data_IF_003270760221
#
_entry.id   IF_003270760221
#
_cell.length_a   1.000
_cell.length_b   1.000
_cell.length_c   1.000
_cell.angle_alpha   90.00
_cell.angle_beta   90.00
_cell.angle_gamma   90.00
#
_symmetry.space_group_name_H-M   'P 1'
#
loop_
_entity.id
_entity.type
_entity.pdbx_description
1 polymer ?
#
# COMPACT_ATOMS: atom_id res chain seq x y z
N UNK A 1 -0.94 -17.27 5.76
CA UNK A 1 -1.54 -17.66 4.83
C UNK A 1 -2.61 -18.38 3.99
N UNK A 2 -2.87 -17.73 2.71
CA UNK A 2 -4.02 -18.42 2.28
C UNK A 2 -3.85 -19.59 1.50
N UNK A 3 -3.88 -20.68 1.59
CA UNK A 3 -3.52 -21.81 0.62
C UNK A 3 -3.96 -21.78 -1.03
N UNK A 4 -3.10 -21.71 -2.02
CA UNK A 4 -3.80 -21.33 -3.53
C UNK A 4 -3.32 -20.31 -3.89
N UNK A 5 -3.06 -19.19 -2.84
CA UNK A 5 -2.93 -17.81 -3.56
C UNK A 5 -1.41 -17.70 -3.67
N UNK A 6 -1.60 -17.51 -5.14
CA UNK A 6 -0.13 -16.42 -6.14
C UNK A 6 -0.05 -15.09 -5.33
N UNK A 7 1.03 -14.31 -5.53
CA UNK A 7 1.15 -13.24 -5.12
C UNK A 7 2.54 -12.17 -6.35
N UNK A 8 1.93 -11.04 -6.81
CA UNK A 8 2.25 -10.67 -7.32
C UNK A 8 2.50 -9.15 -6.92
N UNK A 9 4.27 -8.61 -7.01
CA UNK A 9 4.73 -7.75 -6.38
C UNK A 9 5.06 -6.88 -7.43
N UNK A 10 4.82 -5.32 -6.97
CA UNK A 10 5.17 -4.43 -8.44
C UNK A 10 6.17 -3.92 -7.49
N UNK A 11 7.20 -3.43 -8.35
CA UNK A 11 9.04 -3.48 -7.79
C UNK A 11 9.54 -2.48 -8.77
N UNK A 12 9.94 -1.17 -7.76
CA UNK A 12 10.92 -0.16 -8.69
C UNK A 12 11.94 -0.99 -9.91
N UNK A 13 12.11 -0.91 -10.82
CA UNK A 13 13.31 -1.45 -11.42
C UNK A 13 14.66 -1.30 -10.69
N UNK A 14 15.11 0.11 -9.74
CA UNK A 14 16.46 -0.23 -9.23
C UNK A 14 16.11 -1.02 -7.75
N UNK A 15 14.87 -1.56 -7.39
CA UNK A 15 15.17 -2.84 -6.30
C UNK A 15 14.64 -3.76 -6.67
N UNK A 16 14.76 -4.28 -7.72
CA UNK A 16 14.65 -5.39 -8.61
C UNK A 16 15.45 -6.45 -7.95
N UNK A 17 16.67 -6.12 -7.90
CA UNK A 17 17.69 -6.99 -7.45
C UNK A 17 17.81 -7.28 -5.97
N UNK A 18 17.23 -6.36 -5.03
CA UNK A 18 17.06 -6.77 -3.50
C UNK A 18 15.59 -7.38 -3.09
N UNK A 19 14.45 -7.35 -4.13
CA UNK A 19 13.12 -7.52 -4.09
C UNK A 19 13.59 -9.47 -4.46
N UNK A 20 14.09 -9.93 -5.58
CA UNK A 20 14.65 -10.93 -6.14
C UNK A 20 15.12 -11.78 -4.85
N UNK A 21 16.22 -11.17 -4.23
CA UNK A 21 16.95 -11.54 -2.88
C UNK A 21 16.14 -11.75 -1.50
N UNK A 22 14.57 -11.07 -1.15
CA UNK A 22 13.76 -11.37 -0.14
C UNK A 22 13.18 -12.42 -0.77
N UNK A 23 12.51 -12.69 -2.04
CA UNK A 23 11.69 -13.61 -2.56
C UNK A 23 12.41 -15.05 -2.46
N UNK A 24 14.12 -15.13 -3.16
CA UNK A 24 14.53 -16.12 -2.58
C UNK A 24 14.77 -16.88 -0.81
N UNK A 25 15.05 -15.83 -0.19
CA UNK A 25 14.72 -15.56 1.64
C UNK A 25 13.59 -17.27 1.71
N UNK A 26 12.04 -15.59 1.63
CA UNK A 26 11.23 -16.69 1.99
C UNK A 26 10.84 -17.49 1.27
N UNK A 27 11.21 -18.39 0.09
CA UNK A 27 11.03 -19.45 -0.22
C UNK A 27 12.05 -20.25 0.21
N UNK A 28 12.91 -20.22 1.20
CA UNK A 28 13.79 -20.69 2.00
C UNK A 28 13.08 -20.85 3.75
N UNK A 29 12.53 -19.84 3.65
CA UNK A 29 12.05 -19.96 5.47
C UNK A 29 10.69 -20.33 5.17
N UNK A 30 9.88 -20.52 4.37
CA UNK A 30 8.77 -20.98 4.07
C UNK A 30 8.57 -21.54 2.54
N UNK A 31 9.07 -22.95 1.91
CA UNK A 31 8.71 -23.63 1.26
C UNK A 31 7.57 -23.85 0.33
N UNK A 32 6.63 -23.61 0.90
CA UNK A 32 5.24 -23.81 0.55
C UNK A 32 5.22 -21.99 -0.57
N UNK A 33 5.86 -21.31 -0.13
CA UNK A 33 5.45 -20.15 -1.30
C UNK A 33 6.21 -19.96 -2.25
N UNK A 34 7.13 -20.99 -2.58
CA UNK A 34 8.25 -21.88 -3.40
C UNK A 34 7.42 -21.58 -5.34
N UNK A 35 8.28 -20.76 -5.97
CA UNK A 35 7.32 -20.10 -7.12
C UNK A 35 6.08 -19.13 -7.25
N UNK A 36 5.47 -18.96 -6.05
CA UNK A 36 4.38 -18.00 -5.91
C UNK A 36 4.45 -16.95 -5.97
N UNK A 37 5.76 -16.22 -5.86
CA UNK A 37 5.69 -14.84 -5.76
C UNK A 37 6.39 -14.43 -7.28
N UNK A 38 5.30 -13.43 -8.21
CA UNK A 38 6.19 -12.76 -9.07
C UNK A 38 6.58 -11.45 -9.13
N UNK A 39 7.61 -11.38 -9.50
CA UNK A 39 7.85 -9.80 -9.66
C UNK A 39 7.34 -9.17 -11.08
N UNK A 40 7.12 -7.98 -10.98
CA UNK A 40 6.65 -7.03 -11.71
C UNK A 40 7.06 -5.54 -12.13
N UNK A 41 7.86 -5.28 -13.05
CA UNK A 41 8.48 -3.89 -12.85
C UNK A 41 7.61 -2.90 -13.08
N UNK A 42 7.67 -1.49 -12.09
CA UNK A 42 6.88 -0.87 -12.08
C UNK A 42 6.93 0.55 -11.19
N UNK A 43 6.17 1.32 -11.16
CA UNK A 43 6.08 2.45 -10.25
C UNK A 43 4.50 2.61 -9.79
N UNK A 44 4.43 3.23 -8.75
CA UNK A 44 3.15 4.01 -8.31
C UNK A 44 3.04 5.09 -8.53
N UNK A 45 4.01 6.05 -8.71
CA UNK A 45 4.21 7.29 -9.16
C UNK A 45 3.78 7.47 -10.60
N UNK A 46 3.86 6.18 -11.43
CA UNK A 46 3.68 6.65 -12.64
C UNK A 46 2.07 6.17 -13.05
N UNK A 47 1.60 6.80 -14.42
CA UNK A 47 0.31 6.48 -14.60
C UNK A 47 0.15 4.72 -15.21
N UNK A 48 -0.83 4.52 -14.90
CA UNK A 48 -0.97 2.91 -14.80
C UNK A 48 -0.72 1.82 -14.60
N UNK A 49 0.65 2.10 -13.07
CA UNK A 49 1.60 1.77 -12.28
C UNK A 49 2.99 1.80 -13.27
N UNK A 50 3.43 2.27 -13.89
CA UNK A 50 4.55 2.09 -14.72
C UNK A 50 4.43 0.69 -15.35
N UNK A 51 3.40 0.16 -15.66
CA UNK A 51 3.64 -1.48 -15.98
C UNK A 51 3.43 -1.76 -17.73
N UNK A 52 4.28 -2.26 -17.93
CA UNK A 52 4.33 -2.33 -20.12
C UNK A 52 3.22 -3.30 -19.78
N UNK A 53 2.61 -3.15 -21.64
CA UNK A 53 0.82 -3.46 -21.70
C UNK A 53 1.33 -4.83 -21.56
N UNK A 54 2.14 -5.73 -21.53
CA UNK A 54 2.36 -7.12 -21.26
C UNK A 54 1.98 -7.83 -19.79
N UNK A 55 2.60 -7.03 -19.12
CA UNK A 55 2.50 -6.98 -17.24
C UNK A 55 1.22 -6.50 -17.03
N UNK A 56 0.85 -5.48 -17.37
CA UNK A 56 -0.81 -5.00 -17.42
C UNK A 56 -1.85 -6.08 -17.87
N UNK A 57 -1.35 -6.67 -19.21
CA UNK A 57 -2.36 -8.01 -19.55
C UNK A 57 -2.82 -8.87 -18.55
N UNK A 58 -1.43 -9.70 -17.94
CA UNK A 58 -1.14 -10.56 -17.22
C UNK A 58 -1.75 -10.18 -15.56
N UNK A 59 -2.00 -9.32 -15.38
CA UNK A 59 -2.83 -8.69 -13.85
C UNK A 59 -4.57 -8.69 -14.44
N UNK A 60 -5.09 -9.51 -15.62
CA UNK A 60 -6.50 -9.04 -15.29
C UNK A 60 -7.48 -9.78 -14.40
N UNK A 61 -6.96 -10.81 -13.80
CA UNK A 61 -7.56 -12.27 -13.17
C UNK A 61 -7.17 -11.73 -11.41
N UNK A 62 -6.50 -10.62 -11.26
CA UNK A 62 -5.94 -10.50 -9.88
C UNK A 62 -7.32 -9.69 -9.25
N UNK A 63 -7.59 -10.56 -7.79
CA UNK A 63 -8.86 -10.58 -6.98
C UNK A 63 -8.56 -9.83 -6.00
N UNK A 64 -7.37 -9.54 -5.72
CA UNK A 64 -7.06 -8.90 -4.38
C UNK A 64 -5.97 -7.98 -4.16
N UNK A 65 -5.82 -6.78 -4.07
CA UNK A 65 -4.86 -5.61 -3.95
C UNK A 65 -4.32 -4.95 -2.69
N UNK A 66 -3.52 -5.36 -2.56
CA UNK A 66 -2.62 -4.50 -1.39
C UNK A 66 -1.28 -3.52 -1.31
N UNK A 67 -2.42 -2.65 -1.00
CA UNK A 67 -1.41 -1.08 -1.21
C UNK A 67 -0.51 -0.57 0.15
N UNK A 68 0.76 -0.98 0.02
CA UNK A 68 1.29 -0.58 1.19
C UNK A 68 2.20 0.06 0.98
N UNK A 69 2.61 0.44 -0.36
CA UNK A 69 3.61 1.17 -0.96
C UNK A 69 3.35 3.25 -0.34
N UNK A 70 4.43 3.68 0.71
CA UNK A 70 3.82 4.91 0.75
C UNK A 70 5.65 5.40 1.26
N UNK A 71 5.84 6.91 1.37
CA UNK A 71 7.33 7.38 2.00
C UNK A 71 6.66 7.56 3.40
N UNK A 72 7.11 7.04 4.36
CA UNK A 72 6.75 7.60 5.64
C UNK A 72 8.12 8.23 6.39
N UNK A 73 9.23 8.69 5.68
CA UNK A 73 10.22 9.78 6.90
C UNK A 73 9.46 10.78 7.03
N UNK A 74 8.98 11.21 8.09
CA UNK A 74 8.64 12.13 8.68
C UNK A 74 9.38 13.62 8.12
N UNK A 75 10.31 14.16 7.73
CA UNK A 75 11.29 14.80 7.09
C UNK A 75 11.35 14.86 5.96
N UNK A 76 9.81 13.99 5.25
CA UNK A 76 9.95 13.97 3.42
C UNK A 76 9.67 15.50 2.79
N UNK A 77 10.33 15.67 1.66
CA UNK A 77 10.27 17.04 1.30
C UNK A 77 8.20 16.41 0.76
N UNK A 78 7.51 18.22 0.49
CA UNK A 78 6.35 18.20 0.45
C UNK A 78 5.41 17.45 -1.16
N UNK A 79 6.84 17.48 -2.23
CA UNK A 79 6.35 17.17 -3.49
C UNK A 79 6.69 15.84 -3.51
N UNK A 80 7.53 14.99 -2.87
CA UNK A 80 7.58 13.39 -2.79
C UNK A 80 6.54 12.96 -2.13
N UNK A 81 6.76 13.48 -0.69
CA UNK A 81 4.97 12.63 -0.29
C UNK A 81 3.98 12.67 -0.81
N UNK A 82 3.70 13.82 -1.50
CA UNK A 82 2.24 13.98 -2.06
C UNK A 82 2.42 12.99 -3.57
N UNK A 83 3.67 13.12 -4.03
CA UNK A 83 3.49 12.19 -5.21
C UNK A 83 3.53 10.48 -5.48
N UNK A 84 3.88 10.85 -4.20
CA UNK A 84 3.64 8.56 -3.73
C UNK A 84 3.09 8.64 -2.92
N UNK A 85 2.37 9.59 -1.84
CA UNK A 85 1.73 8.62 -1.00
C UNK A 85 -0.32 9.23 -1.60
N UNK A 86 -0.44 10.29 -2.14
CA UNK A 86 -1.11 10.71 -3.02
C UNK A 86 -1.59 10.54 -4.18
N UNK A 87 -1.05 10.80 -5.19
CA UNK A 87 -0.95 10.36 -6.61
C UNK A 87 -0.95 9.06 -6.56
N UNK A 88 0.48 8.29 -6.25
CA UNK A 88 0.63 6.85 -6.11
C UNK A 88 -0.59 6.11 -5.56
N UNK A 89 -1.34 6.52 -4.87
CA UNK A 89 -2.87 6.01 -4.11
C UNK A 89 -3.69 6.43 -5.78
N UNK A 90 -3.73 7.38 -5.60
CA UNK A 90 -4.91 7.71 -7.09
C UNK A 90 -4.59 6.59 -8.15
N UNK A 91 -3.28 6.23 -8.52
CA UNK A 91 -2.68 5.66 -9.45
C UNK A 91 -3.10 3.59 -9.45
N UNK A 92 -3.02 3.44 -8.29
CA UNK A 92 -3.50 2.62 -7.84
C UNK A 92 -5.15 2.29 -7.88
N UNK A 93 -6.05 3.31 -7.11
CA UNK A 93 -7.64 3.16 -7.05
C UNK A 93 -7.61 3.14 -8.81
N UNK A 94 -7.19 3.70 -9.61
CA UNK A 94 -7.11 3.37 -11.10
C UNK A 94 -7.14 2.02 -11.50
N UNK A 95 -5.77 1.48 -11.55
CA UNK A 95 -5.56 0.37 -11.16
C UNK A 95 -6.91 -0.78 -11.19
N UNK A 96 -7.40 -0.54 -9.98
CA UNK A 96 -8.24 -1.30 -8.88
C UNK A 96 -9.60 -1.60 -10.11
N UNK A 97 -9.54 0.08 -10.19
CA UNK A 97 -11.10 0.51 -11.12
C UNK A 97 -10.86 -0.78 -12.36
N UNK A 98 -9.92 -0.84 -13.02
CA UNK A 98 -9.99 -1.86 -14.59
C UNK A 98 -9.65 -3.35 -14.38
N UNK A 99 -9.61 -3.86 -12.70
CA UNK A 99 -10.00 -5.43 -12.53
C UNK A 99 -11.44 -5.47 -12.67
N UNK A 100 -12.02 -6.59 -13.60
CA UNK A 100 -12.98 -7.57 -13.80
C UNK A 100 -13.27 -8.30 -11.71
N UNK A 101 -12.72 -8.65 -11.72
CA UNK A 101 -12.70 -9.42 -10.37
C UNK A 101 -12.39 -8.78 -9.15
N UNK A 102 -12.04 -8.09 -9.10
CA UNK A 102 -11.92 -7.61 -7.49
C UNK A 102 -12.71 -7.35 -6.45
N UNK A 103 -12.46 -8.52 -5.65
CA UNK A 103 -13.16 -8.52 -4.27
C UNK A 103 -12.57 -7.55 -3.29
N UNK A 104 -11.31 -7.21 -3.31
CA UNK A 104 -11.15 -5.96 -2.49
C UNK A 104 -9.56 -5.31 -2.33
N UNK A 105 -9.74 -4.21 -2.20
CA UNK A 105 -8.47 -3.68 -2.09
C UNK A 105 -8.11 -3.14 -0.37
N UNK A 106 -7.28 -3.92 -0.24
CA UNK A 106 -6.71 -3.56 1.57
C UNK A 106 -5.56 -2.35 1.55
N UNK A 107 -5.93 -1.43 2.07
CA UNK A 107 -5.22 -0.32 1.89
C UNK A 107 -4.62 0.18 3.16
N UNK A 108 -3.63 0.18 3.49
CA UNK A 108 -2.64 0.07 4.77
C UNK A 108 -2.46 1.98 4.67
N UNK A 109 -3.72 2.57 5.98
CA UNK A 109 -3.31 4.00 6.13
C UNK A 109 -2.33 3.89 7.18
N UNK A 110 -2.72 5.03 8.46
CA UNK A 110 -2.04 4.59 9.61
C UNK A 110 -2.79 6.00 10.56
N UNK A 111 -2.73 5.57 11.75
CA UNK A 111 -3.29 6.18 12.86
C UNK A 111 -3.30 7.73 13.05
N UNK A 112 -1.93 8.23 12.39
CA UNK A 112 -1.80 9.66 12.31
C UNK A 112 -2.49 9.98 11.25
N UNK A 113 -3.37 9.87 10.41
CA UNK A 113 -4.67 10.53 9.92
C UNK A 113 -5.44 11.40 10.53
N UNK A 114 -5.22 11.08 12.07
CA UNK A 114 -5.95 11.77 12.88
C UNK A 114 -5.42 13.36 13.25
N UNK A 115 -4.08 13.54 12.83
CA UNK A 115 -3.66 14.38 13.27
C UNK A 115 -3.10 15.20 14.41
N UNK A 116 -3.54 16.03 14.89
CA UNK A 116 -3.53 17.18 16.09
C UNK A 116 -5.51 17.13 16.33
N UNK A 117 -6.40 16.00 15.91
CA UNK A 117 -7.54 16.45 16.50
C UNK A 117 -6.99 15.91 17.92
N UNK A 118 -8.05 16.53 18.93
CA UNK A 118 -8.33 16.33 20.31
C UNK A 118 -9.67 15.63 20.73
N UNK A 119 -9.26 14.35 21.40
CA UNK A 119 -10.57 13.31 21.76
C UNK A 119 -10.68 12.14 20.91
N UNK A 120 -11.43 11.20 20.87
CA UNK A 120 -11.37 10.07 20.95
C UNK A 120 -11.44 9.53 19.22
N UNK A 121 -10.78 9.51 18.57
CA UNK A 121 -10.87 9.44 17.13
C UNK A 121 -11.24 7.95 16.57
N UNK A 122 -12.22 7.98 16.09
CA UNK A 122 -13.09 6.45 16.14
C UNK A 122 -12.54 5.76 14.22
N UNK A 123 -13.06 4.64 13.86
CA UNK A 123 -12.38 3.85 12.32
C UNK A 123 -13.16 5.05 11.59
N UNK A 124 -14.55 5.44 11.86
CA UNK A 124 -15.43 6.24 10.88
C UNK A 124 -14.93 7.83 10.69
N UNK A 125 -14.39 7.87 11.79
CA UNK A 125 -13.72 9.60 11.73
C UNK A 125 -13.18 10.15 10.73
N UNK A 126 -12.56 10.78 9.60
CA UNK A 126 -11.45 11.32 8.85
C UNK A 126 -11.39 12.92 8.82
N UNK A 127 -12.55 13.68 8.55
CA UNK A 127 -12.82 14.62 7.95
C UNK A 127 -13.31 15.16 8.61
N UNK A 128 -12.43 15.66 10.10
CA UNK A 128 -12.72 16.84 11.71
C UNK A 128 -11.97 17.59 11.30
N UNK A 129 -11.84 18.57 10.18
CA UNK A 129 -11.10 19.66 10.26
C UNK A 129 -9.26 19.95 11.03
N UNK A 130 -9.24 18.46 11.30
CA UNK A 130 -7.36 18.31 11.81
C UNK A 130 -6.55 19.09 11.15
N UNK A 131 -5.78 20.04 12.28
CA UNK A 131 -3.69 20.30 11.66
C UNK A 131 -3.23 18.87 11.56
N UNK A 132 -2.66 18.93 10.71
CA UNK A 132 -1.43 17.83 10.70
C UNK A 132 0.05 18.13 11.17
N UNK A 133 0.90 17.89 11.54
CA UNK A 133 2.35 17.64 12.10
C UNK A 133 3.39 17.80 11.10
N UNK A 134 2.87 17.25 10.38
CA UNK A 134 3.92 16.93 9.30
C UNK A 134 4.00 16.66 7.67
N UNK A 135 4.18 16.32 6.94
CA UNK A 135 3.55 16.24 5.57
C UNK A 135 3.37 14.36 5.38
N UNK A 136 3.97 13.76 6.30
CA UNK A 136 3.62 12.69 6.06
C UNK A 136 2.20 12.36 6.42
N UNK A 137 1.88 12.40 7.68
CA UNK A 137 0.50 12.84 8.08
C UNK A 137 -0.38 13.21 7.10
N UNK A 138 -0.39 14.48 6.49
CA UNK A 138 -1.40 15.59 5.82
C UNK A 138 -1.16 14.10 4.73
N UNK A 139 -0.31 13.96 4.26
CA UNK A 139 -0.74 13.22 2.46
C UNK A 139 -1.15 11.87 2.54
N UNK A 140 -1.22 11.19 3.85
CA UNK A 140 -1.98 9.73 4.29
C UNK A 140 -3.19 9.49 4.51
N UNK A 141 -3.57 11.09 5.19
CA UNK A 141 -4.98 11.37 5.11
C UNK A 141 -5.42 12.19 3.91
N UNK A 142 -4.70 12.41 3.29
CA UNK A 142 -5.54 13.11 1.64
C UNK A 142 -5.24 11.85 0.73
N UNK A 143 -4.53 10.74 0.92
CA UNK A 143 -4.64 9.72 0.21
C UNK A 143 -6.04 8.88 0.92
N UNK A 144 -6.46 8.56 1.49
CA UNK A 144 -7.27 8.21 2.49
C UNK A 144 -8.60 8.88 2.43
N UNK A 145 -8.65 9.88 2.36
CA UNK A 145 -9.84 10.89 1.70
C UNK A 145 -10.20 10.09 0.05
N UNK A 146 -8.82 9.61 -0.71
CA UNK A 146 -9.28 9.49 -1.99
C UNK A 146 -9.69 8.28 -1.80
N UNK A 147 -9.41 7.34 -1.00
CA UNK A 147 -9.68 6.01 -0.90
C UNK A 147 -11.25 5.77 -0.51
N UNK A 148 -11.68 6.68 0.63
CA UNK A 148 -13.35 7.08 0.87
C UNK A 148 -13.82 7.05 -0.15
N UNK A 149 -13.60 7.91 -0.42
CA UNK A 149 -14.34 8.68 -2.08
C UNK A 149 -14.64 7.26 -3.14
N UNK A 150 -13.41 6.46 -3.36
CA UNK A 150 -13.48 5.52 -4.01
C UNK A 150 -14.54 4.28 -3.57
N UNK A 151 -14.51 3.94 -1.96
CA UNK A 151 -15.84 2.84 -1.47
C UNK A 151 -17.00 3.71 -1.34
N UNK A 152 -17.23 4.77 -1.22
CA UNK A 152 -18.37 5.27 -1.52
C UNK A 152 -19.17 5.14 -3.08
N UNK A 153 -17.89 5.14 -4.00
CA UNK A 153 -18.46 4.82 -5.50
C UNK A 153 -18.53 3.85 -5.59
N UNK A 154 -18.62 2.78 -4.51
CA UNK A 154 -18.67 1.16 -5.16
C UNK A 154 -17.49 0.37 -5.08
N UNK A 155 -16.38 0.58 -4.56
CA UNK A 155 -14.57 0.16 -4.91
C UNK A 155 -14.67 -0.64 -3.16
N UNK A 156 -15.00 -2.18 -3.58
CA UNK A 156 -14.67 -2.77 -2.26
C UNK A 156 -13.48 -2.44 -1.73
N UNK A 157 -13.26 -2.42 -0.77
CA UNK A 157 -12.11 -1.91 -0.01
C UNK A 157 -12.27 -2.33 1.70
N UNK A 158 -10.97 -2.10 2.24
CA UNK A 158 -10.68 -2.31 3.36
C UNK A 158 -9.68 -0.98 3.91
N UNK A 159 -9.65 -0.41 4.94
CA UNK A 159 -8.55 0.91 5.24
C UNK A 159 -8.08 0.01 6.53
N UNK A 160 -7.03 -0.42 6.66
CA UNK A 160 -6.01 -0.46 8.01
C UNK A 160 -5.41 1.17 8.31
N UNK A 161 -5.92 1.09 9.67
CA UNK A 161 -5.11 2.48 10.53
C UNK A 161 -3.63 1.82 11.61
N UNK A 162 -3.11 1.18 11.17
CA UNK A 162 -2.13 0.74 12.48
C UNK A 162 -1.59 1.72 13.00
N UNK A 163 -1.09 1.83 14.14
CA UNK A 163 -0.08 2.65 15.47
C UNK A 163 1.23 2.44 15.03
N UNK A 164 1.89 2.06 15.71
CA UNK A 164 3.34 2.60 15.46
C UNK A 164 4.32 0.62 15.85
N UNK A 165 4.52 0.27 14.92
CA UNK A 165 4.99 -1.27 15.05
C UNK A 165 6.29 -0.94 15.44
N UNK A 166 6.34 -1.67 16.53
CA UNK A 166 7.91 -2.04 17.10
C UNK A 166 8.55 -2.87 16.78
N UNK A 167 8.03 -4.04 16.91
CA UNK A 167 8.54 -5.39 16.70
C UNK A 167 7.83 -6.43 16.88
N UNK A 168 8.21 -8.11 17.02
CA UNK A 168 7.54 -9.25 17.05
C UNK A 168 7.52 -9.14 18.87
N UNK A 169 6.31 -9.61 19.59
CA UNK A 169 6.24 -9.70 20.83
C UNK A 169 6.86 -10.88 21.57
N UNK A 170 6.85 -11.49 20.43
CA UNK A 170 7.40 -12.96 21.38
C UNK A 170 9.32 -13.36 21.78
N UNK A 171 9.53 -12.40 20.50
CA UNK A 171 10.97 -12.49 20.08
C UNK A 171 12.13 -11.32 20.34
N UNK A 172 10.93 -9.94 20.65
CA UNK A 172 11.67 -8.86 20.60
C UNK A 172 12.61 -7.91 19.79
N UNK A 173 12.02 -9.35 18.14
CA UNK A 173 13.23 -8.62 16.82
C UNK A 173 12.51 -7.66 16.66
N UNK A 174 13.34 -6.56 15.77
CA UNK A 174 12.38 -5.55 14.97
C UNK A 174 13.27 -5.48 13.65
N UNK A 175 12.50 -5.33 12.90
CA UNK A 175 13.42 -4.30 11.47
C UNK A 175 13.86 -3.82 11.60
N UNK A 176 15.17 -3.81 11.37
CA UNK A 176 15.42 -2.10 11.24
C UNK A 176 15.15 -1.91 9.64
N UNK A 177 14.93 -0.31 9.48
CA UNK A 177 14.38 0.04 8.02
C UNK A 177 15.83 0.88 7.69
#
# INVERSE_FOLDING_TARGET
RRPGTDAVCLVQRQHGALARSRVKELEVTDPGTAGRVRLVVGDVTASGLGLSAADRAGLDDVDEVWHLAAVYDLAVAPEVARRVNVEGTRHVLEFCRGLRDLRRLQYVSTCYVSGRYEGCFAEDDLEEGQAFRNHYERTKYDAEVLVRAAMASGLPATVYRPGIVVGDSATGETQKY
#
